data_IF_398394229741
#
_entry.id   IF_398394229741
#
_cell.length_a   1.000
_cell.length_b   1.000
_cell.length_c   1.000
_cell.angle_alpha   90.00
_cell.angle_beta   90.00
_cell.angle_gamma   90.00
#
_symmetry.space_group_name_H-M   'P 1'
#
loop_
_entity.id
_entity.type
_entity.pdbx_description
1 polymer ?
#
# COMPACT_ATOMS: atom_id res chain seq x y z
N UNK A 1 0.10 14.02 -16.10
CA UNK A 1 0.45 13.23 -15.31
C UNK A 1 0.22 11.86 -15.70
N UNK A 2 1.34 11.06 -16.24
CA UNK A 2 1.19 9.86 -16.68
C UNK A 2 0.67 8.77 -15.36
N UNK A 3 -0.61 8.75 -15.65
CA UNK A 3 -1.38 7.78 -14.80
C UNK A 3 -0.90 6.68 -14.70
N UNK A 4 -0.55 5.57 -13.37
CA UNK A 4 -0.55 4.44 -13.38
C UNK A 4 -1.37 3.30 -13.42
N UNK A 5 -1.82 2.09 -14.05
CA UNK A 5 -2.81 1.38 -13.53
C UNK A 5 -2.13 0.14 -12.96
N UNK A 6 -3.03 -0.43 -11.91
CA UNK A 6 -2.26 -1.52 -10.59
C UNK A 6 -3.39 -2.36 -11.72
N UNK A 7 -2.47 -3.66 -11.44
CA UNK A 7 -3.37 -5.20 -11.55
C UNK A 7 -3.60 -5.43 -10.69
N UNK A 8 -4.20 -5.97 -10.15
CA UNK A 8 -4.45 -7.16 -8.58
C UNK A 8 -4.41 -8.16 -8.83
N UNK A 9 -2.94 -8.38 -8.51
CA UNK A 9 -2.13 -10.34 -8.90
C UNK A 9 -2.73 -11.04 -7.00
N UNK A 10 -3.95 -11.33 -7.14
CA UNK A 10 -4.72 -12.07 -6.12
C UNK A 10 -4.82 -13.38 -6.17
N UNK A 11 -3.16 -14.22 -5.86
CA UNK A 11 -3.16 -15.28 -5.95
C UNK A 11 -1.58 -15.75 -5.38
N UNK A 12 -1.78 -16.80 -4.83
CA UNK A 12 -0.54 -17.22 -4.00
C UNK A 12 0.53 -17.82 -5.31
N UNK A 13 0.19 -18.36 -6.48
CA UNK A 13 0.44 -19.02 -7.33
C UNK A 13 2.00 -18.34 -8.66
N UNK A 14 3.06 -17.93 -8.06
CA UNK A 14 3.96 -17.60 -9.23
C UNK A 14 3.88 -17.63 -10.37
N UNK A 15 3.17 -18.50 -10.55
CA UNK A 15 3.63 -18.88 -12.29
C UNK A 15 2.12 -18.17 -12.85
N UNK A 16 0.65 -17.80 -12.23
CA UNK A 16 -0.15 -17.21 -12.45
C UNK A 16 0.04 -15.80 -12.31
N UNK A 17 0.95 -15.05 -11.36
CA UNK A 17 1.75 -13.72 -11.38
C UNK A 17 2.14 -13.71 -12.48
N UNK A 18 3.48 -14.17 -13.41
CA UNK A 18 4.16 -14.39 -14.48
C UNK A 18 3.37 -14.19 -15.08
N UNK A 19 2.25 -15.05 -15.42
CA UNK A 19 1.01 -15.06 -16.99
C UNK A 19 0.42 -13.59 -16.88
N UNK A 20 0.10 -13.18 -15.70
CA UNK A 20 -0.74 -11.73 -15.63
C UNK A 20 -0.07 -10.72 -16.22
N UNK A 21 1.59 -10.63 -15.13
CA UNK A 21 2.15 -10.13 -15.73
C UNK A 21 2.38 -10.38 -17.79
N UNK A 22 2.85 -10.87 -18.08
CA UNK A 22 3.00 -11.42 -19.72
C UNK A 22 1.70 -10.77 -20.29
N UNK A 23 0.66 -10.85 -19.94
CA UNK A 23 -0.53 -10.92 -20.49
C UNK A 23 -0.91 -9.55 -20.55
N UNK A 24 -0.47 -8.38 -19.70
CA UNK A 24 -1.17 -7.47 -19.66
C UNK A 24 0.03 -6.08 -20.01
N UNK A 25 1.26 -6.70 -20.59
CA UNK A 25 2.26 -5.85 -21.40
C UNK A 25 1.30 -4.83 -22.70
N UNK A 26 2.03 -3.97 -22.14
CA UNK A 26 1.67 -2.60 -23.68
C UNK A 26 2.75 -1.74 -23.31
N UNK A 27 2.67 -0.95 -24.06
CA UNK A 27 3.31 0.33 -24.60
C UNK A 27 2.60 1.52 -24.47
N UNK A 28 1.25 1.41 -24.59
CA UNK A 28 0.27 2.80 -24.15
C UNK A 28 -0.47 3.27 -23.22
N UNK A 29 -0.26 1.48 -21.96
CA UNK A 29 -0.62 2.96 -20.80
C UNK A 29 0.46 2.28 -19.77
N UNK A 30 0.68 2.92 -18.65
CA UNK A 30 1.63 2.55 -17.99
C UNK A 30 1.22 1.45 -16.47
N UNK A 31 1.15 0.14 -16.39
CA UNK A 31 1.19 -0.65 -15.82
C UNK A 31 1.83 -1.21 -14.54
N UNK A 32 1.69 -0.92 -13.64
CA UNK A 32 1.90 -2.04 -11.87
C UNK A 32 0.94 -2.76 -11.67
N UNK A 33 2.03 -3.71 -10.42
CA UNK A 33 1.02 -5.11 -10.46
C UNK A 33 0.77 -4.83 -8.62
N UNK A 34 -0.12 -5.43 -8.15
CA UNK A 34 -0.07 -5.09 -7.09
C UNK A 34 -0.31 -6.55 -6.38
N UNK A 35 0.70 -6.79 -5.26
CA UNK A 35 0.71 -8.12 -4.71
C UNK A 35 0.63 -7.84 -3.37
N UNK A 36 -0.76 -8.63 -2.64
CA UNK A 36 -1.12 -8.67 -1.15
C UNK A 36 -0.75 -9.12 -0.22
N UNK A 37 -0.79 -9.35 1.29
CA UNK A 37 -0.83 -9.92 1.87
C UNK A 37 -0.28 -11.39 1.64
N UNK A 38 -1.49 -12.28 0.83
CA UNK A 38 -1.20 -13.34 0.70
C UNK A 38 -0.43 -14.08 0.08
N UNK A 39 0.08 -13.27 -1.29
CA UNK A 39 1.51 -13.55 -1.78
C UNK A 39 2.81 -13.33 -0.69
N UNK A 40 2.88 -12.35 -0.41
CA UNK A 40 3.75 -11.58 0.62
C UNK A 40 4.37 -12.88 1.43
N UNK A 41 3.12 -13.46 1.89
CA UNK A 41 3.53 -13.96 3.41
C UNK A 41 3.55 -15.75 3.13
N UNK A 42 3.14 -15.63 1.51
CA UNK A 42 3.43 -17.43 1.11
C UNK A 42 4.48 -17.66 0.91
N UNK A 43 5.09 -19.01 0.78
CA UNK A 43 6.78 -20.09 0.38
C UNK A 43 7.52 -19.24 0.03
N UNK A 44 6.45 -18.46 -1.73
CA UNK A 44 7.71 -17.90 -2.57
C UNK A 44 7.46 -16.55 -2.78
N UNK A 45 6.51 -15.93 -2.07
CA UNK A 45 6.42 -14.56 -2.08
C UNK A 45 7.07 -13.38 -2.44
N UNK A 46 8.29 -13.46 -1.55
CA UNK A 46 9.68 -13.19 -1.04
C UNK A 46 10.65 -13.01 -2.34
N UNK A 47 10.59 -14.50 -2.28
CA UNK A 47 11.77 -15.14 -3.44
C UNK A 47 11.23 -14.79 -4.47
N UNK A 48 10.32 -14.50 -5.08
CA UNK A 48 9.70 -14.06 -6.18
C UNK A 48 9.88 -12.67 -6.50
N UNK A 49 9.21 -11.92 -5.75
CA UNK A 49 9.70 -10.48 -5.45
C UNK A 49 10.98 -10.20 -5.91
N UNK A 50 12.38 -10.85 -5.15
CA UNK A 50 13.53 -10.47 -5.22
C UNK A 50 14.10 -10.60 -7.16
N UNK A 51 13.49 -12.00 -7.75
CA UNK A 51 13.63 -12.15 -8.73
C UNK A 51 13.24 -11.34 -10.34
N UNK A 52 11.74 -10.91 -9.64
CA UNK A 52 10.81 -9.94 -11.01
C UNK A 52 12.03 -8.70 -11.03
N UNK A 53 11.73 -8.64 -12.70
CA UNK A 53 12.45 -7.54 -13.12
C UNK A 53 12.40 -6.00 -12.56
N UNK A 54 13.40 -5.23 -12.89
CA UNK A 54 13.20 -3.80 -11.69
C UNK A 54 12.67 -3.03 -12.76
N UNK A 55 12.30 -3.23 -13.65
CA UNK A 55 11.49 -1.98 -15.03
C UNK A 55 10.11 -2.11 -14.63
N UNK A 56 9.67 -3.69 -13.86
CA UNK A 56 8.28 -3.29 -13.54
C UNK A 56 8.13 -2.99 -12.14
N UNK A 57 6.70 -1.99 -12.46
CA UNK A 57 6.19 -1.70 -11.17
C UNK A 57 5.38 -1.74 -10.30
N UNK A 58 6.35 -2.45 -8.82
CA UNK A 58 5.33 -3.23 -8.16
C UNK A 58 4.60 -2.19 -6.76
N UNK A 59 3.35 -2.73 -6.55
CA UNK A 59 2.55 -1.99 -5.69
C UNK A 59 2.56 -3.25 -4.40
N UNK A 60 3.50 -3.17 -3.38
CA UNK A 60 3.05 -4.04 -2.42
C UNK A 60 2.08 -3.66 -1.44
N UNK A 61 0.89 -4.43 -0.73
CA UNK A 61 0.14 -4.10 -0.49
C UNK A 61 -0.38 -5.01 1.13
N UNK A 62 0.79 -4.28 2.01
CA UNK A 62 1.12 -4.69 3.72
C UNK A 62 0.03 -4.24 4.69
N UNK A 63 -0.18 -3.24 3.73
CA UNK A 63 -1.45 -2.51 5.24
C UNK A 63 -0.76 -2.69 6.53
N UNK A 64 0.62 -1.90 6.44
CA UNK A 64 1.69 -1.80 8.03
C UNK A 64 0.37 -1.64 9.24
N UNK A 65 0.63 -1.92 10.08
CA UNK A 65 -0.01 -1.28 11.34
C UNK A 65 0.19 -1.91 12.29
N UNK A 66 1.60 -1.20 13.20
CA UNK A 66 2.06 -1.71 14.31
C UNK A 66 2.81 -0.81 15.21
N UNK A 67 3.55 -0.90 16.03
CA UNK A 67 4.17 0.10 16.97
C UNK A 67 5.67 1.04 15.87
N UNK A 68 5.58 2.27 16.23
CA UNK A 68 6.06 2.92 14.68
C UNK A 68 7.52 2.37 14.88
N UNK A 69 8.18 1.59 16.00
CA UNK A 69 9.78 1.16 15.51
C UNK A 69 9.46 -0.32 14.40
N UNK A 70 8.52 -1.16 15.04
CA UNK A 70 8.15 -2.39 14.03
C UNK A 70 8.23 -2.06 13.00
N UNK A 71 7.14 -0.86 12.68
CA UNK A 71 6.90 -0.84 11.09
C UNK A 71 8.11 -0.26 10.34
N UNK A 72 8.54 0.55 11.18
CA UNK A 72 9.95 1.37 10.46
C UNK A 72 10.86 0.11 9.81
N UNK A 73 11.27 -0.60 10.93
CA UNK A 73 12.18 -2.26 10.69
C UNK A 73 11.51 -3.10 9.56
N UNK A 74 9.71 -3.54 9.50
CA UNK A 74 9.96 -3.85 8.64
C UNK A 74 9.88 -3.32 7.25
N UNK A 75 9.98 -1.93 6.76
CA UNK A 75 10.28 -1.22 5.89
C UNK A 75 11.75 -1.77 5.68
N UNK A 76 12.42 -1.22 6.58
CA UNK A 76 13.81 -1.50 6.51
C UNK A 76 14.24 -3.20 5.88
N UNK A 77 13.29 -3.94 6.22
CA UNK A 77 13.52 -5.49 5.94
C UNK A 77 13.47 -5.61 4.20
N UNK A 78 12.74 -4.38 3.58
CA UNK A 78 12.68 -4.55 2.23
C UNK A 78 13.50 -3.85 1.12
N UNK A 79 14.71 -3.59 1.98
CA UNK A 79 15.82 -2.85 0.92
C UNK A 79 16.39 -3.60 -0.07
N UNK A 80 16.58 -4.71 -0.38
CA UNK A 80 16.92 -5.59 -1.43
C UNK A 80 15.53 -5.58 -2.57
N UNK A 81 14.66 -5.31 -2.03
CA UNK A 81 13.90 -5.08 -3.33
C UNK A 81 13.40 -4.20 -3.66
N UNK A 82 14.22 -4.00 -4.78
CA UNK A 82 14.62 -2.55 -5.48
C UNK A 82 13.31 -2.12 -6.44
N UNK A 83 12.15 -2.55 -7.20
CA UNK A 83 10.97 -3.07 -8.05
C UNK A 83 10.04 -2.25 -6.61
N UNK A 84 10.01 -2.81 -5.42
CA UNK A 84 8.97 -1.47 -5.21
C UNK A 84 9.06 -0.26 -4.98
N UNK A 85 7.59 0.14 -5.96
CA UNK A 85 7.31 1.76 -5.75
C UNK A 85 6.06 2.15 -5.31
N UNK A 86 5.24 1.52 -4.22
CA UNK A 86 4.28 1.51 -3.38
C UNK A 86 4.43 0.72 -2.40
N UNK A 87 4.10 1.35 -1.15
CA UNK A 87 3.77 0.60 -0.42
C UNK A 87 2.71 1.26 0.70
N UNK A 88 1.68 0.25 1.25
CA UNK A 88 0.58 0.62 2.02
C UNK A 88 1.28 0.51 3.88
N UNK A 89 0.29 1.41 4.25
CA UNK A 89 0.39 1.29 5.87
C UNK A 89 -1.14 2.09 6.60
N UNK A 90 -1.60 1.50 7.30
CA UNK A 90 -3.13 1.80 7.81
C UNK A 90 -3.10 3.31 8.30
N UNK A 91 -3.66 4.26 8.37
CA UNK A 91 -3.40 5.64 9.26
C UNK A 91 -4.09 5.39 10.30
N UNK A 92 -4.57 4.49 10.42
CA UNK A 92 -5.36 4.44 11.60
C UNK A 92 -3.87 3.95 12.99
N UNK A 93 -2.53 2.81 12.44
CA UNK A 93 -1.50 3.38 13.52
C UNK A 93 -1.17 4.75 14.46
N UNK A 94 -1.55 5.60 13.56
CA UNK A 94 -1.31 7.35 14.49
C UNK A 94 0.20 7.81 13.47
N UNK A 95 0.01 9.23 13.70
CA UNK A 95 0.95 10.09 13.01
C UNK A 95 2.74 9.71 13.43
N UNK A 96 3.38 9.14 14.64
CA UNK A 96 4.15 8.74 14.90
C UNK A 96 4.52 7.30 14.08
N UNK A 97 3.65 6.32 14.33
CA UNK A 97 3.85 5.07 13.09
C UNK A 97 4.26 5.61 11.43
N UNK A 98 3.58 6.03 11.10
CA UNK A 98 3.46 7.03 9.55
C UNK A 98 4.88 7.66 9.60
N UNK A 99 5.53 8.77 10.75
CA UNK A 99 6.29 9.37 10.24
C UNK A 99 7.45 8.34 10.01
N UNK A 100 7.33 6.91 11.37
CA UNK A 100 8.74 5.98 10.98
C UNK A 100 8.75 5.61 9.83
N UNK A 101 8.01 5.12 9.06
CA UNK A 101 7.88 4.30 7.75
C UNK A 101 8.05 5.21 7.17
N UNK A 102 8.00 6.49 6.98
CA UNK A 102 8.10 7.22 5.72
C UNK A 102 9.57 7.53 5.91
N UNK A 103 10.22 8.33 7.52
CA UNK A 103 11.62 7.89 7.48
C UNK A 103 12.52 6.90 6.59
N UNK A 104 11.96 5.44 7.14
CA UNK A 104 12.57 4.39 7.30
C UNK A 104 12.56 4.22 5.69
N UNK A 105 11.30 4.26 4.83
CA UNK A 105 11.03 4.05 3.55
C UNK A 105 12.48 5.27 2.33
N UNK A 106 12.11 6.65 2.89
CA UNK A 106 13.80 7.32 2.82
C UNK A 106 14.52 7.01 2.46
N UNK A 107 15.45 5.93 3.18
CA UNK A 107 16.61 5.90 3.82
C UNK A 107 17.02 4.62 3.09
N UNK A 108 15.71 3.71 2.66
CA UNK A 108 15.95 2.66 1.65
C UNK A 108 15.79 2.83 -0.16
N UNK A 109 15.02 3.73 -0.15
CA UNK A 109 14.49 3.71 -1.36
C UNK A 109 13.76 5.76 -1.48
N UNK A 110 14.54 6.30 -1.82
CA UNK A 110 13.80 7.51 -1.89
C UNK A 110 13.15 7.57 -3.21
N UNK A 111 13.05 6.72 -3.88
CA UNK A 111 11.51 6.45 -5.05
C UNK A 111 10.46 5.82 -4.20
N UNK A 112 10.77 5.37 -3.08
CA UNK A 112 9.79 4.29 -2.44
C UNK A 112 8.58 5.27 -1.92
N UNK A 113 7.19 5.31 -2.47
CA UNK A 113 5.91 5.82 -2.09
C UNK A 113 5.29 5.30 -1.27
N UNK A 114 4.43 5.51 -0.30
CA UNK A 114 4.24 5.43 1.05
C UNK A 114 2.78 5.45 0.76
N UNK A 115 1.85 5.15 0.95
CA UNK A 115 0.31 5.30 0.59
C UNK A 115 -0.30 4.84 1.81
N UNK A 116 -1.38 5.45 2.60
CA UNK A 116 -1.81 5.51 3.91
C UNK A 116 -3.46 4.54 3.35
N UNK A 117 -3.86 3.83 4.09
CA UNK A 117 -4.69 2.86 3.71
C UNK A 117 -5.90 3.58 4.65
N UNK A 118 -6.99 4.32 4.28
CA UNK A 118 -8.17 5.00 5.50
C UNK A 118 -8.90 3.61 5.93
N UNK A 119 -10.11 3.99 6.18
CA UNK A 119 -11.43 2.96 6.71
C UNK A 119 -11.51 1.80 5.29
N UNK A 120 -11.27 0.80 5.73
CA UNK A 120 -11.55 -0.45 4.99
C UNK A 120 -13.15 -0.46 4.37
N UNK A 121 -12.54 -0.74 2.90
CA UNK A 121 -14.09 -0.77 2.39
C UNK A 121 -15.13 -1.79 2.57
N UNK A 122 -14.78 -2.87 3.30
CA UNK A 122 -15.88 -3.84 3.57
C UNK A 122 -16.76 -3.75 5.23
N UNK A 123 -16.09 -2.15 5.87
CA UNK A 123 -16.77 -1.96 6.75
C UNK A 123 -18.04 -0.96 6.65
N UNK A 124 -19.03 -1.20 6.86
CA UNK A 124 -20.08 -0.35 7.19
C UNK A 124 -20.15 0.46 8.40
N UNK A 125 -21.07 1.71 8.29
CA UNK A 125 -21.06 2.39 9.22
C UNK A 125 -21.46 1.50 10.99
N UNK A 126 -22.12 0.36 10.82
CA UNK A 126 -22.37 -0.27 11.99
C UNK A 126 -21.21 -1.20 12.58
N UNK A 127 -20.48 -1.42 11.33
CA UNK A 127 -18.86 -2.51 11.57
C UNK A 127 -18.44 -1.57 12.46
N UNK A 128 -18.16 -0.12 11.87
CA UNK A 128 -17.34 0.97 12.65
C UNK A 128 -17.16 0.99 13.66
N UNK A 129 -18.50 1.36 13.93
CA UNK A 129 -19.24 1.45 15.52
C UNK A 129 -18.73 0.46 16.55
N UNK A 130 -18.74 -0.40 15.98
CA UNK A 130 -19.02 -1.81 16.77
C UNK A 130 -16.67 -1.95 17.07
N UNK A 131 -16.24 -1.54 16.28
CA UNK A 131 -14.83 -1.23 16.83
C UNK A 131 -14.29 -0.51 17.43
N UNK A 132 -15.21 0.56 17.94
CA UNK A 132 -15.73 2.12 19.26
C UNK A 132 -15.37 3.29 18.18
N UNK A 133 -15.30 3.24 17.19
CA UNK A 133 -15.55 4.67 16.53
C UNK A 133 -16.76 5.12 16.59
N UNK A 134 -16.76 6.54 17.45
CA UNK A 134 -17.88 7.53 16.91
C UNK A 134 -18.22 7.75 15.66
N UNK A 135 -17.51 7.87 14.90
CA UNK A 135 -17.85 9.01 13.76
C UNK A 135 -18.00 8.25 12.88
N UNK A 136 -18.80 8.70 11.35
CA UNK A 136 -19.45 7.97 10.29
C UNK A 136 -17.53 7.70 9.36
N UNK A 137 -17.85 6.51 8.79
CA UNK A 137 -17.00 6.47 7.77
C UNK A 137 -16.48 7.99 6.86
N UNK A 138 -17.24 8.75 6.66
CA UNK A 138 -17.21 9.93 5.84
C UNK A 138 -16.10 10.60 6.12
N UNK A 139 -16.55 11.17 7.62
CA UNK A 139 -15.49 11.96 8.71
C UNK A 139 -14.56 11.29 9.05
N UNK A 140 -14.25 10.02 9.39
CA UNK A 140 -12.99 9.32 9.91
C UNK A 140 -12.16 8.90 8.73
N UNK A 141 -12.72 9.14 7.29
CA UNK A 141 -12.01 9.19 6.48
C UNK A 141 -11.39 10.70 5.84
N UNK A 142 -12.19 11.52 5.98
CA UNK A 142 -11.38 12.86 5.92
C UNK A 142 -10.83 13.11 7.00
N UNK A 143 -10.34 12.77 7.90
CA UNK A 143 -9.82 13.04 9.51
C UNK A 143 -8.48 12.15 9.00
N UNK A 144 -8.52 11.05 8.70
CA UNK A 144 -7.29 10.21 8.50
C UNK A 144 -6.63 10.80 6.87
N UNK A 145 -7.18 11.26 5.87
CA UNK A 145 -6.48 12.34 5.16
C UNK A 145 -5.92 13.01 5.56
N UNK A 146 -5.96 14.67 6.12
CA UNK A 146 -5.22 15.09 6.77
C UNK A 146 -4.11 14.68 7.67
N UNK A 147 -4.23 13.09 8.69
CA UNK A 147 -3.37 12.86 9.23
C UNK A 147 -1.97 12.27 8.14
N UNK A 148 -2.31 12.09 7.38
CA UNK A 148 -1.58 11.33 6.52
C UNK A 148 -0.73 12.30 5.41
N UNK A 149 -1.71 13.20 5.18
CA UNK A 149 -0.64 14.52 4.81
C UNK A 149 0.55 15.30 5.54
N UNK A 150 0.08 15.51 6.78
CA UNK A 150 0.58 16.20 7.95
C UNK A 150 1.93 15.00 8.35
N UNK A 151 1.65 13.85 8.29
CA UNK A 151 2.98 13.01 8.54
C UNK A 151 3.44 12.88 6.60
N UNK A 152 3.28 13.25 5.88
CA UNK A 152 4.32 13.55 4.71
C UNK A 152 3.92 12.40 3.72
N UNK A 153 2.41 11.62 3.90
CA UNK A 153 2.90 10.42 2.85
C UNK A 153 2.32 11.03 1.20
N UNK A 154 3.07 9.90 0.99
CA UNK A 154 2.57 9.97 -0.71
C UNK A 154 1.64 10.12 -1.70
N UNK A 155 0.29 9.84 -0.83
CA UNK A 155 -1.00 9.56 -1.31
C UNK A 155 -2.02 8.25 -0.30
N UNK A 156 -3.40 8.20 -0.72
CA UNK A 156 -4.31 7.37 0.29
C UNK A 156 -4.71 6.32 -1.18
N UNK A 157 -5.16 5.31 -0.17
CA UNK A 157 -6.07 4.48 -0.64
C UNK A 157 -7.40 4.82 -0.14
N UNK A 158 -8.50 4.44 -0.91
CA UNK A 158 -9.82 4.65 -0.61
C UNK A 158 -10.47 4.34 -1.99
N UNK A 159 -12.29 4.36 -0.96
CA UNK A 159 -12.86 4.30 -2.35
C UNK A 159 -13.22 5.10 -2.97
N UNK A 160 -14.17 5.21 -4.39
CA UNK A 160 -13.76 6.01 -5.42
C UNK A 160 -15.15 7.16 -5.16
N UNK A 161 -16.10 6.56 -4.46
CA UNK A 161 -17.01 7.63 -3.25
C UNK A 161 -16.27 8.52 -2.71
N UNK A 162 -15.25 7.99 -2.13
CA UNK A 162 -14.38 8.87 -0.92
C UNK A 162 -13.87 10.11 -1.29
N UNK A 163 -13.04 10.03 -3.29
CA UNK A 163 -12.06 10.23 -3.01
C UNK A 163 -12.51 12.03 -3.68
N UNK A 164 -13.62 12.40 -4.12
CA UNK A 164 -14.03 14.01 -3.86
C UNK A 164 -13.95 14.49 -2.38
N UNK A 165 -13.94 13.96 -1.32
CA UNK A 165 -13.80 14.42 -0.26
C UNK A 165 -12.09 14.62 0.75
N UNK A 166 -11.45 13.86 -0.20
CA UNK A 166 -9.85 13.77 0.26
C UNK A 166 -8.80 15.41 -0.56
N UNK A 167 -9.92 15.60 -1.72
CA UNK A 167 -9.13 16.13 -2.39
C UNK A 167 -9.22 17.54 -2.18
#
# INVERSE_FOLDING_TARGET
MNKNIFVACDTVDPKQIKKIIKDTQTKKLRIGYKLGLEFFYSRSGRSFLSKIDNDKIIFLDLKLNDIPNTCASAVNALKDLKNIKYLTAHIAGGYEMLKAIKKSARKINKKLKILGVTVLTSLSNKGLKKTGHTKSIKKLVAQQARLAKSAGLDGIVCSGHEAKIIK
#
